data_IF_962365706791
#
_entry.id   IF_962365706791
#
_cell.length_a   1.000
_cell.length_b   1.000
_cell.length_c   1.000
_cell.angle_alpha   90.00
_cell.angle_beta   90.00
_cell.angle_gamma   90.00
#
_symmetry.space_group_name_H-M   'P 1'
#
loop_
_entity.id
_entity.type
_entity.pdbx_description
1 polymer ?
#
# COMPACT_ATOMS: atom_id res chain seq x y z
N UNK A 1 -4.61 -5.97 68.73
CA UNK A 1 -4.57 -7.33 68.36
C UNK A 1 -5.03 -7.58 67.07
N UNK A 2 -4.24 -7.11 65.98
CA UNK A 2 -4.68 -7.04 64.62
C UNK A 2 -3.97 -8.54 64.22
N UNK A 3 -4.89 -8.98 63.07
CA UNK A 3 -3.95 -10.34 62.46
C UNK A 3 -3.89 -10.14 61.70
N UNK A 4 -2.43 -10.60 60.93
CA UNK A 4 -1.61 -10.64 59.92
C UNK A 4 -2.29 -12.15 59.37
N UNK A 5 -3.13 -11.68 58.40
CA UNK A 5 -3.62 -12.69 57.51
C UNK A 5 -2.32 -13.37 56.40
N UNK A 6 -2.28 -14.83 56.30
CA UNK A 6 -1.12 -15.66 56.16
C UNK A 6 -1.59 -15.35 54.58
N UNK A 7 -0.81 -14.88 53.79
CA UNK A 7 -0.61 -15.25 52.53
C UNK A 7 -0.42 -16.77 52.23
N UNK A 8 -0.83 -17.79 52.11
CA UNK A 8 -0.06 -18.97 51.92
C UNK A 8 0.57 -19.43 50.57
N UNK A 9 1.61 -19.87 50.82
CA UNK A 9 2.78 -20.64 50.01
C UNK A 9 1.97 -21.09 48.17
N UNK A 10 1.22 -21.72 48.79
CA UNK A 10 0.13 -22.37 48.12
C UNK A 10 -0.82 -21.52 47.38
N UNK A 11 -1.23 -20.35 47.43
CA UNK A 11 -1.91 -19.69 46.82
C UNK A 11 -1.22 -19.05 45.60
N UNK A 12 -0.13 -18.53 46.44
CA UNK A 12 0.97 -17.46 45.46
C UNK A 12 1.73 -17.81 44.06
N UNK A 13 2.08 -19.50 44.66
CA UNK A 13 2.48 -20.93 43.59
C UNK A 13 1.34 -20.78 42.51
N UNK A 14 0.02 -20.57 43.14
CA UNK A 14 -0.86 -21.34 42.00
C UNK A 14 -1.67 -19.97 41.09
N UNK A 15 -1.46 -19.09 41.65
CA UNK A 15 -1.63 -17.35 41.08
C UNK A 15 -0.21 -17.39 40.12
N UNK A 16 1.26 -18.01 40.47
CA UNK A 16 2.04 -17.74 39.66
C UNK A 16 2.08 -18.60 38.25
N UNK A 17 1.84 -20.07 38.19
CA UNK A 17 1.08 -20.91 37.53
C UNK A 17 -0.09 -20.52 36.58
N UNK A 18 -1.14 -19.96 37.25
CA UNK A 18 -1.83 -19.33 36.32
C UNK A 18 -1.87 -18.32 35.59
N UNK A 19 -0.44 -17.00 36.19
CA UNK A 19 -0.41 -16.16 35.15
C UNK A 19 0.81 -16.83 33.90
N UNK A 20 1.83 -17.85 34.45
CA UNK A 20 2.12 -18.15 33.47
C UNK A 20 1.09 -18.68 32.45
N UNK A 21 0.24 -19.94 32.78
CA UNK A 21 -0.44 -20.65 32.13
C UNK A 21 -1.14 -19.51 30.74
N UNK A 22 -1.80 -18.48 31.11
CA UNK A 22 -2.18 -17.49 30.98
C UNK A 22 -1.72 -16.75 29.81
N UNK A 23 -0.08 -16.17 30.15
CA UNK A 23 1.27 -15.28 29.09
C UNK A 23 1.41 -16.71 28.34
N UNK A 24 1.61 -17.74 28.47
CA UNK A 24 2.10 -18.73 27.48
C UNK A 24 0.82 -19.26 26.35
N UNK A 25 -0.41 -19.42 26.61
CA UNK A 25 -1.90 -19.11 25.88
C UNK A 25 -1.60 -17.92 24.96
N UNK A 26 -1.71 -16.59 25.52
CA UNK A 26 -1.49 -15.51 24.75
C UNK A 26 -0.36 -15.71 23.97
N UNK A 27 0.63 -15.94 23.95
CA UNK A 27 1.77 -15.60 23.52
C UNK A 27 1.71 -17.38 22.03
N UNK A 28 1.15 -18.13 22.54
CA UNK A 28 1.07 -18.91 21.48
C UNK A 28 -0.38 -18.46 20.33
N UNK A 29 -1.46 -18.34 21.21
CA UNK A 29 -2.80 -17.66 19.86
C UNK A 29 -2.12 -16.04 19.31
N UNK A 30 -0.80 -15.03 19.58
CA UNK A 30 -0.34 -14.19 19.14
C UNK A 30 0.16 -14.64 18.01
N UNK A 31 1.23 -15.87 18.15
CA UNK A 31 2.41 -16.23 17.16
C UNK A 31 1.22 -16.96 15.98
N UNK A 32 0.06 -17.81 16.79
CA UNK A 32 -0.63 -18.70 15.40
C UNK A 32 -0.94 -17.22 14.66
N UNK A 33 -1.63 -16.22 15.04
CA UNK A 33 -1.96 -14.66 14.70
C UNK A 33 -1.79 -14.62 13.21
N UNK A 34 -0.01 -14.76 13.92
CA UNK A 34 0.89 -13.83 12.91
C UNK A 34 1.49 -14.78 11.80
N UNK A 35 0.66 -15.70 11.47
CA UNK A 35 1.19 -16.59 10.45
C UNK A 35 0.04 -16.42 9.73
N UNK A 36 -1.02 -15.81 9.91
CA UNK A 36 -2.47 -15.48 8.75
C UNK A 36 -2.65 -14.23 8.24
N UNK A 37 -1.64 -13.08 9.15
CA UNK A 37 -1.42 -11.84 8.13
C UNK A 37 -1.02 -12.45 6.72
N UNK A 38 -1.25 -11.48 5.81
CA UNK A 38 -1.27 -11.52 4.24
C UNK A 38 -0.42 -10.22 3.65
N UNK A 39 -0.43 -9.39 4.81
CA UNK A 39 0.42 -8.20 4.40
C UNK A 39 2.12 -8.34 4.82
N UNK A 40 2.82 -7.29 4.15
CA UNK A 40 4.26 -7.56 4.91
C UNK A 40 4.31 -6.16 5.64
N UNK A 41 5.67 -6.63 6.21
CA UNK A 41 5.85 -5.91 7.61
C UNK A 41 6.39 -4.67 7.10
N UNK A 42 6.10 -3.51 7.85
CA UNK A 42 6.62 -1.80 6.70
C UNK A 42 7.97 -1.51 7.25
N UNK A 43 8.51 -2.07 6.19
CA UNK A 43 10.09 -1.62 5.87
C UNK A 43 10.57 -0.63 5.19
N UNK A 44 11.61 -0.61 4.99
CA UNK A 44 12.46 0.62 4.00
C UNK A 44 11.96 -0.29 2.61
N UNK A 45 12.18 -1.73 2.35
CA UNK A 45 12.12 -2.31 1.23
C UNK A 45 10.49 -2.24 0.96
N UNK A 46 9.38 -2.16 1.85
CA UNK A 46 8.15 -1.97 1.29
C UNK A 46 8.14 -0.50 0.74
N UNK A 47 8.45 0.32 1.45
CA UNK A 47 8.30 1.81 0.86
C UNK A 47 9.08 2.33 -0.77
N UNK A 48 10.45 1.58 -1.00
CA UNK A 48 11.13 1.53 -2.15
C UNK A 48 10.32 0.58 -3.11
N UNK A 49 10.08 -0.50 -2.54
CA UNK A 49 8.89 -1.39 -3.82
C UNK A 49 7.51 -0.36 -3.97
N UNK A 50 6.77 -0.10 -3.19
CA UNK A 50 5.70 0.79 -3.38
C UNK A 50 5.70 1.79 -4.08
N UNK A 51 7.06 2.74 -3.70
CA UNK A 51 7.21 4.19 -5.26
C UNK A 51 7.79 3.32 -6.24
N UNK A 52 8.61 2.17 -5.99
CA UNK A 52 8.70 2.04 -7.71
C UNK A 52 7.48 1.16 -8.35
N UNK A 53 6.90 0.39 -7.76
CA UNK A 53 5.09 0.11 -8.03
C UNK A 53 4.39 1.18 -8.88
N UNK A 54 4.23 2.19 -8.29
CA UNK A 54 3.72 3.72 -8.55
C UNK A 54 4.26 4.33 -9.59
N UNK A 55 5.49 4.26 -9.61
CA UNK A 55 6.46 4.49 -11.09
C UNK A 55 5.88 3.82 -12.21
N UNK A 56 6.01 2.35 -12.05
CA UNK A 56 5.08 1.47 -12.64
C UNK A 56 4.11 2.00 -13.45
N UNK A 57 3.51 2.07 -12.58
CA UNK A 57 1.95 1.99 -12.86
C UNK A 57 1.61 2.85 -14.09
N UNK A 58 2.32 4.27 -13.88
CA UNK A 58 2.44 5.25 -14.57
C UNK A 58 2.69 4.88 -16.09
N UNK A 59 4.10 4.47 -15.79
CA UNK A 59 4.65 4.12 -17.35
C UNK A 59 4.32 3.22 -17.77
N UNK A 60 4.33 1.92 -17.05
CA UNK A 60 3.62 0.55 -18.17
C UNK A 60 2.27 0.68 -18.36
N UNK A 61 1.79 1.65 -18.14
CA UNK A 61 0.17 1.28 -18.77
C UNK A 61 0.23 2.22 -19.80
N UNK A 62 1.05 3.49 -19.77
CA UNK A 62 1.45 4.09 -21.22
C UNK A 62 2.30 3.35 -22.41
N UNK A 63 2.86 2.30 -21.29
CA UNK A 63 4.09 1.19 -22.97
C UNK A 63 3.13 0.83 -23.29
N UNK A 64 2.05 -0.25 -22.55
CA UNK A 64 0.82 -0.82 -23.15
C UNK A 64 -0.14 -0.38 -24.58
N UNK A 65 -0.26 1.05 -23.85
CA UNK A 65 -0.95 1.71 -24.53
C UNK A 65 -0.57 1.64 -25.93
N UNK A 66 0.18 2.58 -25.87
CA UNK A 66 1.29 3.53 -27.24
C UNK A 66 2.11 3.02 -27.94
N UNK A 67 3.13 2.28 -27.11
CA UNK A 67 4.06 1.38 -27.58
C UNK A 67 3.43 0.32 -28.20
N UNK A 68 3.11 -1.08 -27.34
CA UNK A 68 2.78 -2.03 -27.92
C UNK A 68 1.12 -1.97 -28.75
N UNK A 69 0.54 -0.56 -28.69
CA UNK A 69 -0.30 -0.56 -29.24
C UNK A 69 -2.01 -1.47 -28.61
N UNK A 70 -2.12 -1.64 -28.03
CA UNK A 70 -3.35 -2.54 -27.57
C UNK A 70 -4.46 -1.24 -27.15
N UNK A 71 -4.10 0.14 -27.36
CA UNK A 71 -5.27 0.88 -26.86
C UNK A 71 -5.56 0.93 -25.31
N UNK A 72 -6.16 2.01 -24.81
CA UNK A 72 -6.50 1.95 -24.11
C UNK A 72 -7.64 1.13 -23.26
N UNK A 73 -8.39 0.64 -24.24
CA UNK A 73 -9.46 -0.75 -23.61
C UNK A 73 -8.96 -1.66 -23.80
N UNK A 74 -8.22 -1.84 -24.58
CA UNK A 74 -7.82 -3.03 -24.53
C UNK A 74 -6.17 -3.88 -23.45
N UNK A 75 -5.52 -2.34 -22.55
CA UNK A 75 -4.92 -3.04 -21.79
C UNK A 75 -5.17 -2.42 -20.33
N UNK A 76 -7.06 -1.91 -20.81
CA UNK A 76 -7.54 -2.28 -19.67
C UNK A 76 -8.38 -3.83 -19.13
N UNK A 77 -9.20 -3.79 -20.28
CA UNK A 77 -8.84 -5.54 -20.62
C UNK A 77 -7.87 -6.44 -19.86
N UNK A 78 -6.53 -6.44 -20.55
CA UNK A 78 -5.84 -7.26 -20.56
C UNK A 78 -5.57 -7.28 -18.97
N UNK A 79 -5.00 -6.16 -18.22
CA UNK A 79 -4.39 -5.74 -16.82
C UNK A 79 -5.70 -6.50 -15.74
N UNK A 80 -6.76 -5.74 -16.03
CA UNK A 80 -7.97 -6.27 -15.56
C UNK A 80 -8.17 -8.15 -14.95
N UNK A 81 -8.10 -8.65 -16.05
CA UNK A 81 -8.32 -10.35 -16.24
C UNK A 81 -6.76 -10.53 -15.62
N UNK A 82 -5.45 -10.06 -15.70
CA UNK A 82 -4.52 -10.32 -15.05
C UNK A 82 -4.49 -10.11 -13.28
N UNK A 83 -5.18 -9.23 -13.04
CA UNK A 83 -5.43 -8.54 -11.91
C UNK A 83 -6.34 -9.64 -10.52
N UNK A 84 -7.23 -9.81 -11.62
CA UNK A 84 -8.28 -10.63 -10.99
C UNK A 84 -7.58 -12.29 -10.88
N UNK A 85 -6.97 -12.58 -11.62
CA UNK A 85 -6.43 -14.02 -11.45
C UNK A 85 -5.34 -13.99 -10.43
N UNK A 86 -4.46 -12.56 -9.83
CA UNK A 86 -3.70 -12.56 -8.91
C UNK A 86 -4.18 -12.23 -8.11
N UNK A 87 -5.52 -11.52 -7.63
CA UNK A 87 -6.10 -11.52 -6.78
C UNK A 87 -6.93 -12.62 -6.26
N UNK A 88 -7.00 -13.52 -6.98
CA UNK A 88 -7.66 -14.58 -6.68
C UNK A 88 -6.58 -15.37 -6.03
N UNK A 89 -5.43 -15.82 -6.75
CA UNK A 89 -3.98 -16.44 -6.13
C UNK A 89 -4.23 -15.58 -4.68
N UNK A 90 -4.09 -14.33 -4.69
CA UNK A 90 -3.70 -13.62 -2.97
C UNK A 90 -4.97 -14.18 -2.46
N UNK A 91 -5.95 -13.96 -2.46
CA UNK A 91 -6.75 -14.83 -1.42
C UNK A 91 -6.60 -15.80 -1.15
N UNK A 92 -6.64 -17.03 -1.68
CA UNK A 92 -5.95 -18.23 -1.61
C UNK A 92 -5.49 -18.51 -0.66
N UNK A 93 -4.39 -17.37 -0.40
CA UNK A 93 -3.28 -17.86 0.30
C UNK A 93 -3.63 -18.14 1.81
N UNK A 94 -2.82 -18.33 2.92
CA UNK A 94 -3.46 -18.13 4.19
C UNK A 94 -2.37 -17.45 4.86
N UNK A 95 -1.02 -17.03 4.14
CA UNK A 95 0.00 -16.06 4.64
C UNK A 95 0.52 -15.13 4.03
N UNK A 96 1.32 -14.27 4.41
CA UNK A 96 2.13 -13.74 3.35
C UNK A 96 3.22 -13.79 2.48
N UNK A 97 2.76 -13.92 1.01
CA UNK A 97 4.00 -14.58 -0.15
C UNK A 97 4.27 -13.07 -0.54
N UNK A 98 5.84 -12.91 -0.71
CA UNK A 98 5.96 -11.28 -1.47
C UNK A 98 5.80 -11.35 -2.66
N UNK A 99 5.82 -12.12 -3.64
CA UNK A 99 5.69 -12.43 -5.22
C UNK A 99 3.90 -12.27 -5.62
N UNK A 100 3.51 -12.87 -4.29
CA UNK A 100 1.67 -12.92 -4.91
C UNK A 100 1.44 -11.26 -4.47
N UNK A 101 1.27 -10.92 -3.27
CA UNK A 101 1.67 -9.52 -2.58
C UNK A 101 1.86 -8.79 -3.64
N UNK A 102 3.67 -8.20 -4.11
CA UNK A 102 3.52 -7.32 -4.54
C UNK A 102 3.10 -7.26 -6.00
N UNK A 103 2.94 -8.53 -6.79
CA UNK A 103 2.16 -8.78 -8.17
C UNK A 103 0.84 -8.03 -8.24
N UNK A 104 0.25 -7.95 -6.90
CA UNK A 104 -1.29 -7.46 -7.24
C UNK A 104 -1.35 -5.73 -6.86
N UNK A 105 -0.15 -5.46 -6.04
CA UNK A 105 0.00 -3.92 -6.05
C UNK A 105 0.58 -3.41 -7.22
N UNK A 106 2.06 -4.04 -8.17
CA UNK A 106 1.78 -3.67 -9.44
C UNK A 106 0.69 -3.34 -10.23
N UNK A 107 -0.27 -4.37 -10.60
CA UNK A 107 -1.34 -4.37 -11.31
C UNK A 107 -2.50 -3.63 -10.65
N UNK A 108 -2.31 -3.66 -9.43
CA UNK A 108 -3.54 -2.59 -9.29
C UNK A 108 -2.85 -0.85 -9.56
N UNK A 109 -1.67 -1.20 -9.52
CA UNK A 109 -1.05 0.41 -10.03
C UNK A 109 -1.42 0.87 -11.46
N UNK A 110 -1.03 -0.20 -12.13
CA UNK A 110 -1.53 -0.24 -14.01
C UNK A 110 -3.07 0.34 -13.98
N UNK A 111 -4.07 -0.74 -13.13
CA UNK A 111 -5.46 -0.19 -13.40
C UNK A 111 -5.66 1.10 -12.96
N UNK A 112 -5.02 1.25 -11.57
CA UNK A 112 -6.01 2.29 -11.13
C UNK A 112 -5.31 3.99 -11.85
N UNK A 113 -4.01 3.96 -12.62
CA UNK A 113 -3.97 4.85 -13.66
C UNK A 113 -5.01 4.39 -14.93
N UNK A 114 -5.11 3.43 -15.37
CA UNK A 114 -6.17 3.41 -16.35
C UNK A 114 -7.27 3.29 -16.29
N UNK A 115 -7.73 3.21 -15.10
CA UNK A 115 -9.28 3.55 -14.81
C UNK A 115 -9.40 5.03 -14.72
N UNK A 116 -8.19 6.22 -13.82
CA UNK A 116 -8.11 7.75 -14.21
C UNK A 116 -8.30 7.92 -15.73
N UNK A 117 -7.14 7.33 -16.71
CA UNK A 117 -7.12 7.95 -17.89
C UNK A 117 -8.20 7.48 -18.85
N UNK A 118 -9.33 6.32 -18.82
CA UNK A 118 -10.15 6.34 -19.27
C UNK A 118 -11.26 7.09 -18.55
N UNK A 119 -11.30 7.53 -17.21
CA UNK A 119 -12.03 8.63 -17.00
C UNK A 119 -12.10 9.86 -17.54
N UNK A 120 -10.79 10.51 -17.76
CA UNK A 120 -10.41 12.02 -18.02
C UNK A 120 -10.44 11.63 -19.79
N UNK A 121 -9.78 10.58 -20.33
CA UNK A 121 -9.42 11.41 -21.50
C UNK A 121 -11.08 10.50 -22.54
N UNK A 122 -11.39 9.47 -21.98
CA UNK A 122 -12.64 8.21 -22.69
C UNK A 122 -14.32 9.21 -22.54
N UNK A 123 -14.02 9.34 -20.99
CA UNK A 123 -15.65 10.18 -20.56
C UNK A 123 -15.67 11.32 -20.33
N UNK A 124 -14.53 11.93 -21.08
CA UNK A 124 -14.27 13.77 -20.76
C UNK A 124 -14.40 14.09 -19.39
N UNK A 125 -14.15 13.17 -18.42
CA UNK A 125 -14.47 13.69 -16.79
C UNK A 125 -13.51 14.70 -16.65
N UNK A 126 -13.32 15.87 -15.78
CA UNK A 126 -12.28 16.37 -15.21
C UNK A 126 -11.59 15.94 -14.33
N UNK A 127 -10.16 16.29 -14.20
CA UNK A 127 -9.40 15.72 -13.05
C UNK A 127 -9.59 15.78 -12.08
N UNK A 128 -10.59 17.55 -12.00
CA UNK A 128 -10.81 17.82 -10.40
C UNK A 128 -11.90 17.27 -9.91
N UNK A 129 -13.11 16.51 -11.39
CA UNK A 129 -14.23 15.90 -10.79
C UNK A 129 -13.48 14.10 -10.29
N UNK A 130 -12.99 13.63 -10.97
CA UNK A 130 -11.99 12.38 -10.76
C UNK A 130 -11.40 12.30 -9.96
N UNK A 131 -10.66 13.11 -9.09
CA UNK A 131 -10.01 13.73 -8.07
C UNK A 131 -10.89 13.34 -6.54
N UNK A 132 -12.13 14.66 -6.47
CA UNK A 132 -13.43 14.16 -5.58
C UNK A 132 -13.82 12.84 -5.64
N UNK A 133 -14.38 12.02 -6.90
CA UNK A 133 -15.14 11.36 -6.19
C UNK A 133 -13.77 9.86 -6.13
N UNK A 134 -12.94 9.56 -6.02
CA UNK A 134 -12.27 8.95 -5.80
C UNK A 134 -11.21 9.12 -4.52
N UNK A 135 -11.69 10.24 -4.13
CA UNK A 135 -11.40 10.86 -2.60
C UNK A 135 -12.27 10.47 -1.74
N UNK A 136 -13.98 10.67 -2.36
CA UNK A 136 -14.91 10.03 -1.62
C UNK A 136 -15.08 8.54 -1.23
N UNK A 137 -14.97 8.13 -2.57
CA UNK A 137 -14.73 6.63 -2.91
C UNK A 137 -13.69 5.82 -1.47
N UNK A 138 -12.57 6.39 -1.57
CA UNK A 138 -11.89 6.38 -0.38
C UNK A 138 -12.39 6.41 0.98
N UNK A 139 -12.62 7.91 1.32
CA UNK A 139 -13.33 8.16 2.59
C UNK A 139 -14.27 7.00 3.11
N UNK A 140 -15.45 6.33 2.01
CA UNK A 140 -16.44 6.08 2.12
C UNK A 140 -16.16 4.35 2.77
N UNK A 141 -14.49 3.85 2.02
CA UNK A 141 -14.35 2.81 1.68
C UNK A 141 -13.22 2.57 3.62
N UNK A 142 -12.76 3.85 3.96
CA UNK A 142 -12.37 3.68 5.07
C UNK A 142 -13.04 3.99 6.41
N UNK A 143 -14.51 4.44 6.04
CA UNK A 143 -15.17 4.71 7.15
C UNK A 143 -16.04 3.24 7.04
N UNK A 144 -16.56 2.58 6.27
CA UNK A 144 -16.83 1.00 6.01
C UNK A 144 -15.50 0.36 6.79
N UNK A 145 -14.78 0.30 6.47
CA UNK A 145 -14.23 -0.49 7.25
C UNK A 145 -13.65 -0.32 8.43
N UNK A 146 -13.65 0.98 9.09
CA UNK A 146 -13.44 1.14 10.53
C UNK A 146 -14.63 0.49 11.18
N UNK A 147 -15.96 0.89 10.42
CA UNK A 147 -17.28 0.58 11.34
C UNK A 147 -17.31 -0.85 11.44
N UNK A 148 -17.29 -1.56 10.35
CA UNK A 148 -17.14 -3.23 10.42
C UNK A 148 -16.25 -3.49 11.29
N UNK A 149 -14.62 -3.28 11.38
CA UNK A 149 -13.62 -4.36 11.48
C UNK A 149 -12.66 -3.18 12.64
N UNK A 150 -13.16 -2.23 13.72
CA UNK A 150 -12.99 -1.41 14.09
C UNK A 150 -11.59 -1.22 14.31
N UNK A 151 -10.82 -1.34 13.26
CA UNK A 151 -8.73 -0.95 13.20
C UNK A 151 -8.94 -1.08 11.52
N UNK A 152 -8.33 -0.04 11.44
CA UNK A 152 -7.21 0.18 10.33
C UNK A 152 -6.27 0.01 10.14
N UNK A 153 -5.57 -1.20 10.68
CA UNK A 153 -4.14 -1.51 11.12
C UNK A 153 -3.93 -2.79 9.87
N UNK A 154 -2.98 -2.30 8.70
CA UNK A 154 -2.70 -3.84 8.17
C UNK A 154 -1.90 -4.81 8.82
N UNK A 155 -1.47 -4.54 9.69
CA UNK A 155 -0.88 -5.96 10.77
C UNK A 155 -2.00 -6.40 10.96
N UNK A 156 -3.31 -6.54 10.77
CA UNK A 156 -4.74 -7.47 11.27
C UNK A 156 -5.32 -7.63 9.90
N UNK A 157 -4.64 -7.66 8.72
CA UNK A 157 -5.19 -8.31 7.96
C UNK A 157 -4.63 -9.84 7.40
N UNK A 158 -5.75 -10.72 7.95
CA UNK A 158 -5.74 -11.91 8.68
C UNK A 158 -7.05 -12.89 8.33
N UNK A 159 -7.83 -12.06 7.52
CA UNK A 159 -9.29 -12.86 7.10
C UNK A 159 -10.27 -12.11 5.35
N UNK A 160 -10.37 -12.96 5.16
CA UNK A 160 -11.46 -12.34 4.02
C UNK A 160 -12.18 -10.81 3.40
N UNK A 161 -12.44 -10.39 4.89
CA UNK A 161 -13.06 -9.17 4.63
C UNK A 161 -12.30 -8.30 4.92
N UNK A 162 -11.06 -8.05 5.91
CA UNK A 162 -10.27 -7.52 6.30
C UNK A 162 -9.23 -7.18 4.77
N UNK A 163 -8.57 -8.41 4.17
CA UNK A 163 -8.20 -8.46 2.77
C UNK A 163 -9.36 -7.69 1.88
N UNK A 164 -10.27 -7.89 1.72
CA UNK A 164 -11.10 -7.17 0.77
C UNK A 164 -11.53 -5.78 0.94
N UNK A 165 -11.58 -5.26 1.96
CA UNK A 165 -11.40 -3.71 2.44
C UNK A 165 -9.84 -2.99 1.85
N UNK A 166 -8.41 -3.81 2.50
CA UNK A 166 -7.75 -3.55 2.56
C UNK A 166 -7.19 -3.48 0.69
N UNK A 167 -7.72 -4.19 -0.17
CA UNK A 167 -7.42 -3.92 -1.95
C UNK A 167 -8.39 -3.20 -2.27
N UNK A 168 -9.14 -3.34 -1.67
CA UNK A 168 -10.25 -2.15 -1.96
C UNK A 168 -9.97 -0.68 -1.97
N UNK A 169 -8.90 -0.41 -0.67
CA UNK A 169 -8.69 1.01 -0.36
C UNK A 169 -7.34 1.23 -1.21
N UNK A 170 -6.76 -0.18 -1.36
CA UNK A 170 -5.48 -0.21 -2.14
C UNK A 170 -5.52 1.06 -3.93
N UNK A 171 -6.76 -0.28 -4.01
CA UNK A 171 -7.33 -0.11 -5.41
C UNK A 171 -7.96 2.11 -5.67
N UNK A 172 -8.73 2.27 -4.68
CA UNK A 172 -9.30 3.80 -4.45
C UNK A 172 -7.88 4.99 -4.24
N UNK A 173 -6.90 4.07 -3.74
CA UNK A 173 -5.71 5.28 -3.44
C UNK A 173 -4.63 5.22 -4.75
N UNK A 174 -4.56 4.28 -5.46
CA UNK A 174 -3.78 4.34 -6.68
C UNK A 174 -4.63 5.35 -7.89
N UNK A 175 -6.13 4.96 -8.33
CA UNK A 175 -6.89 5.67 -8.72
C UNK A 175 -7.14 7.54 -8.52
N UNK A 176 -7.05 7.68 -7.08
CA UNK A 176 -7.20 8.66 -6.64
C UNK A 176 -5.63 9.55 -6.75
N UNK A 177 -4.55 8.52 -6.54
CA UNK A 177 -3.71 9.54 -6.67
C UNK A 177 -2.73 9.48 -7.82
N UNK A 178 -3.35 9.13 -8.92
CA UNK A 178 -2.81 9.60 -10.46
C UNK A 178 -3.75 10.54 -10.59
N UNK A 179 -5.68 10.90 -10.36
CA UNK A 179 -6.24 12.04 -10.93
C UNK A 179 -5.38 13.15 -10.13
N UNK A 180 -4.94 12.85 -8.73
CA UNK A 180 -4.01 14.16 -8.15
C UNK A 180 -3.09 14.23 -8.59
N UNK A 181 -2.01 13.40 -9.35
CA UNK A 181 -0.69 13.41 -9.63
C UNK A 181 -0.83 14.50 -10.88
N UNK A 182 -1.41 14.30 -11.88
CA UNK A 182 -2.11 14.66 -13.25
C UNK A 182 -2.89 16.12 -12.76
N UNK A 183 -3.96 16.59 -12.01
CA UNK A 183 -4.29 17.34 -11.46
C UNK A 183 -3.13 18.71 -11.11
N UNK A 184 -1.94 18.13 -10.04
CA UNK A 184 -1.03 18.95 -9.74
C UNK A 184 -0.48 19.16 -10.90
N UNK A 185 0.22 17.93 -11.76
CA UNK A 185 1.60 18.50 -12.67
C UNK A 185 1.07 19.14 -14.15
N UNK A 186 -0.20 18.78 -14.62
CA UNK A 186 -0.79 19.10 -15.95
C UNK A 186 -1.53 20.66 -15.74
N UNK A 187 -2.85 20.33 -14.86
CA UNK A 187 -4.19 21.08 -14.62
C UNK A 187 -3.53 22.65 -14.17
N UNK A 188 -3.01 22.15 -12.84
CA UNK A 188 -2.71 23.46 -12.08
C UNK A 188 -1.30 23.83 -12.69
N UNK A 189 -0.25 22.92 -14.08
CA UNK A 189 0.98 23.50 -14.66
C UNK A 189 2.10 23.13 -13.89
N UNK A 190 2.13 22.67 -12.62
CA UNK A 190 2.78 23.01 -11.91
C UNK A 190 4.56 22.20 -12.39
N UNK A 191 4.34 21.20 -13.26
CA UNK A 191 5.24 20.23 -14.05
C UNK A 191 5.62 19.32 -13.09
N UNK A 192 6.11 18.08 -13.57
CA UNK A 192 6.39 17.11 -13.09
C UNK A 192 7.44 17.20 -11.55
N UNK A 193 8.63 17.69 -11.71
CA UNK A 193 9.46 17.61 -10.69
C UNK A 193 8.86 18.42 -9.90
N UNK A 194 8.29 19.76 -9.99
CA UNK A 194 7.88 20.59 -8.99
C UNK A 194 6.73 19.84 -7.97
N UNK A 195 5.83 19.03 -8.67
CA UNK A 195 4.62 18.13 -7.97
C UNK A 195 5.17 16.99 -7.20
N UNK A 196 6.42 16.36 -7.57
CA UNK A 196 8.02 15.54 -7.31
C UNK A 196 8.12 16.08 -5.80
N UNK A 197 8.26 17.19 -5.99
CA UNK A 197 9.30 18.10 -4.95
C UNK A 197 7.87 17.97 -3.45
N UNK A 198 6.77 18.47 -4.21
CA UNK A 198 5.56 18.70 -3.63
C UNK A 198 5.47 17.33 -2.54
N UNK A 199 5.28 16.30 -3.31
CA UNK A 199 4.67 15.35 -2.91
C UNK A 199 5.18 14.38 -1.68
N UNK A 200 6.84 14.42 -2.28
CA UNK A 200 7.73 14.06 -1.28
C UNK A 200 8.22 15.09 0.12
N UNK A 201 7.84 16.20 0.01
CA UNK A 201 7.82 17.52 1.28
C UNK A 201 6.85 16.95 1.90
N UNK A 202 5.60 16.47 1.36
CA UNK A 202 4.45 15.84 2.56
C UNK A 202 4.53 14.67 2.90
N UNK A 203 5.26 13.84 2.62
CA UNK A 203 5.80 12.51 3.23
C UNK A 203 6.84 12.96 3.99
N UNK A 204 7.76 13.60 4.13
CA UNK A 204 8.67 14.22 4.77
C UNK A 204 8.28 14.72 5.88
N UNK A 205 7.04 15.63 6.01
CA UNK A 205 6.22 16.29 7.04
C UNK A 205 5.40 15.11 7.79
N UNK A 206 4.74 14.31 7.31
CA UNK A 206 4.12 13.13 7.47
C UNK A 206 4.77 12.75 8.46
N UNK A 207 6.48 12.08 8.01
CA UNK A 207 7.60 11.65 9.00
C UNK A 207 7.53 12.15 10.41
N UNK A 208 8.01 13.69 10.18
CA UNK A 208 8.30 14.51 11.37
C UNK A 208 7.06 14.49 11.98
N UNK A 209 5.79 14.58 11.56
CA UNK A 209 4.72 14.88 12.44
C UNK A 209 4.64 13.13 13.12
N UNK A 210 4.53 11.83 13.04
CA UNK A 210 4.78 10.94 13.18
C UNK A 210 5.76 10.84 14.39
N UNK A 211 7.60 11.25 13.88
CA UNK A 211 8.41 11.58 15.03
C UNK A 211 8.05 12.43 15.91
N UNK A 212 7.44 13.47 16.12
CA UNK A 212 6.78 13.97 17.18
C UNK A 212 5.70 14.30 17.88
N UNK A 213 5.39 12.26 17.60
CA UNK A 213 4.16 12.05 18.08
C UNK A 213 2.81 12.93 17.90
N UNK A 214 2.70 13.66 16.85
CA UNK A 214 1.50 14.26 16.45
C UNK A 214 0.33 13.88 15.90
N UNK A 215 0.83 12.47 15.24
CA UNK A 215 -0.63 11.67 14.65
C UNK A 215 0.32 10.16 14.94
N UNK A 216 -0.76 9.30 15.10
CA UNK A 216 -0.77 7.88 15.48
C UNK A 216 -0.24 7.07 14.08
N UNK A 217 0.66 6.27 14.66
CA UNK A 217 1.49 5.40 13.52
C UNK A 217 0.01 4.67 12.00
N UNK A 218 -0.77 4.29 12.32
CA UNK A 218 -2.13 3.56 11.37
C UNK A 218 -2.13 4.53 10.20
N UNK A 219 -2.35 6.61 10.96
CA UNK A 219 -2.54 7.70 10.09
C UNK A 219 -1.70 8.03 9.63
N UNK A 220 -0.01 7.94 10.05
CA UNK A 220 0.80 8.44 9.35
C UNK A 220 1.28 7.18 7.98
N UNK A 221 0.72 5.77 8.37
CA UNK A 221 0.84 4.86 7.45
C UNK A 221 0.24 5.41 6.03
N UNK A 222 -1.42 5.88 6.58
CA UNK A 222 -2.21 5.93 5.32
C UNK A 222 -2.01 7.11 4.35
N UNK A 223 -1.80 7.95 5.43
CA UNK A 223 -1.18 9.39 4.50
C UNK A 223 0.11 9.14 3.63
N UNK A 224 1.35 8.61 4.18
CA UNK A 224 2.13 8.19 3.30
C UNK A 224 2.17 7.61 2.12
N UNK A 225 0.81 6.64 2.01
CA UNK A 225 0.72 5.39 1.33
C UNK A 225 0.06 5.79 0.16
N UNK A 226 -1.02 7.30 0.50
CA UNK A 226 -2.12 8.05 -0.69
C UNK A 226 -0.78 8.74 -1.24
N UNK A 227 -0.05 9.44 -0.52
CA UNK A 227 0.71 10.19 -1.67
C UNK A 227 1.97 9.88 -1.75
N UNK A 228 2.14 8.44 -1.56
CA UNK A 228 3.62 8.10 -2.79
C UNK A 228 2.85 7.65 -3.89
N UNK A 229 1.82 7.36 -4.14
CA UNK A 229 0.81 7.53 -5.51
C UNK A 229 1.61 8.91 -6.52
N UNK A 230 0.63 9.84 -6.11
CA UNK A 230 1.21 10.96 -6.66
C UNK A 230 2.59 11.24 -6.94
N UNK A 231 3.50 10.68 -5.69
CA UNK A 231 4.80 11.27 -5.66
C UNK A 231 5.62 9.72 -6.94
N UNK A 232 4.89 8.74 -7.25
CA UNK A 232 5.33 7.95 -7.85
C UNK A 232 5.10 8.25 -9.54
N UNK A 233 3.97 8.09 -10.05
CA UNK A 233 3.15 8.88 -11.04
C UNK A 233 4.11 10.62 -11.53
N UNK A 234 4.42 11.13 -10.68
CA UNK A 234 5.15 12.71 -11.41
C UNK A 234 6.76 12.06 -11.34
N UNK A 235 7.43 10.96 -10.61
CA UNK A 235 8.22 10.54 -10.97
C UNK A 235 8.56 9.98 -12.40
N UNK A 236 7.25 9.11 -12.69
CA UNK A 236 7.67 8.17 -13.88
C UNK A 236 6.86 9.39 -15.18
N UNK A 237 6.35 9.94 -14.81
CA UNK A 237 6.05 10.80 -16.16
C UNK A 237 7.43 11.87 -16.01
N UNK A 238 8.04 12.47 -14.90
CA UNK A 238 9.22 13.01 -15.32
C UNK A 238 10.53 12.48 -15.52
N UNK A 239 10.61 11.34 -15.39
CA UNK A 239 11.52 10.18 -16.29
C UNK A 239 11.13 10.35 -17.72
N UNK A 240 10.29 9.91 -17.78
CA UNK A 240 9.43 9.24 -19.03
C UNK A 240 8.83 10.33 -20.35
N UNK A 241 8.50 11.51 -19.59
CA UNK A 241 8.19 12.33 -20.64
C UNK A 241 8.98 12.98 -21.62
N UNK A 242 8.45 13.39 -22.38
CA UNK A 242 9.63 14.46 -23.39
C UNK A 242 10.05 15.99 -22.55
N UNK A 243 11.02 16.32 -23.29
CA UNK A 243 11.63 17.17 -22.81
C UNK A 243 10.65 19.05 -22.94
N UNK A 244 9.83 18.35 -23.99
CA UNK A 244 9.06 19.51 -24.20
C UNK A 244 7.80 19.85 -23.01
N UNK A 245 7.35 18.59 -22.43
CA UNK A 245 6.41 18.69 -21.50
C UNK A 245 7.14 18.49 -19.91
N UNK A 246 8.51 18.42 -19.82
CA UNK A 246 8.84 19.07 -18.44
C UNK A 246 9.50 17.99 -17.97
N UNK A 247 9.64 16.66 -18.65
CA UNK A 247 10.64 14.98 -18.78
C UNK A 247 11.83 15.52 -19.20
N UNK A 248 12.30 14.11 -18.59
CA UNK A 248 13.88 13.67 -19.33
C UNK A 248 13.54 13.39 -20.54
N UNK A 249 12.82 12.65 -20.81
CA UNK A 249 12.99 12.11 -22.13
C UNK A 249 13.44 10.46 -22.21
N UNK A 250 13.51 9.65 -20.98
CA UNK A 250 14.23 8.67 -21.10
C UNK A 250 13.24 7.65 -21.80
N UNK A 251 11.41 8.21 -22.18
CA UNK A 251 10.66 6.99 -22.79
C UNK A 251 10.33 6.41 -21.86
N UNK A 252 8.54 6.34 -22.05
CA UNK A 252 7.62 4.46 -21.19
C UNK A 252 8.71 3.18 -21.02
N UNK A 253 9.39 2.89 -22.10
CA UNK A 253 9.69 1.49 -22.48
C UNK A 253 11.13 1.56 -21.46
N UNK A 254 11.97 2.22 -21.46
CA UNK A 254 13.39 2.10 -20.78
C UNK A 254 12.70 2.11 -18.81
N UNK A 255 12.32 3.32 -18.85
CA UNK A 255 11.39 3.28 -17.43
C UNK A 255 10.96 2.49 -17.11
N UNK A 256 9.77 1.70 -17.53
CA UNK A 256 8.97 0.85 -17.15
C UNK A 256 10.03 -0.55 -16.91
N UNK A 257 11.33 -0.80 -17.96
CA UNK A 257 11.64 -2.39 -17.88
C UNK A 257 12.63 -2.12 -16.59
N UNK A 258 13.21 -0.64 -16.18
CA UNK A 258 14.10 -0.74 -15.71
C UNK A 258 13.66 -0.76 -13.83
N UNK A 259 12.49 -0.19 -13.84
CA UNK A 259 11.81 -0.20 -12.61
C UNK A 259 11.30 -1.89 -12.20
N UNK A 260 10.63 -2.31 -13.36
CA UNK A 260 10.13 -3.66 -13.12
C UNK A 260 11.05 -4.40 -12.97
N UNK A 261 12.16 -4.36 -13.82
CA UNK A 261 13.60 -5.38 -13.24
C UNK A 261 14.47 -5.19 -11.73
N UNK A 262 14.25 -3.83 -11.05
CA UNK A 262 14.55 -3.33 -9.44
C UNK A 262 13.46 -3.94 -9.34
N UNK A 263 12.21 -3.95 -9.29
CA UNK A 263 10.81 -4.54 -8.34
C UNK A 263 11.18 -6.10 -8.60
N UNK A 264 11.28 -6.64 -9.28
CA UNK A 264 11.46 -7.93 -9.56
C UNK A 264 12.77 -8.19 -9.00
N UNK A 265 13.91 -7.63 -8.63
CA UNK A 265 15.05 -8.02 -8.06
C UNK A 265 14.63 -7.93 -6.97
N UNK A 266 14.26 -7.14 -5.89
CA UNK A 266 13.88 -6.72 -4.75
C UNK A 266 12.91 -7.33 -4.02
N UNK A 267 11.82 -8.25 -4.90
CA UNK A 267 10.68 -8.65 -4.39
C UNK A 267 11.50 -10.51 -4.27
N UNK A 268 12.29 -10.50 -5.39
CA UNK A 268 12.86 -12.11 -5.50
C UNK A 268 13.83 -12.47 -3.96
N UNK A 269 14.30 -11.00 -4.09
CA UNK A 269 15.62 -10.53 -2.57
C UNK A 269 14.39 -10.99 -1.25
N UNK A 270 13.55 -10.02 -1.09
CA UNK A 270 12.43 -10.61 -0.14
C UNK A 270 12.05 -11.91 0.47
N UNK A 271 11.47 -12.94 -1.23
CA UNK A 271 10.91 -13.67 -1.13
C UNK A 271 11.98 -14.77 -0.66
N UNK A 272 13.56 -14.71 -0.95
CA UNK A 272 14.51 -15.70 -0.12
C UNK A 272 15.10 -14.85 0.95
N UNK A 273 14.83 -13.88 1.74
CA UNK A 273 15.70 -13.82 3.08
C UNK A 273 14.52 -13.36 4.00
N UNK A 274 13.64 -13.44 3.44
CA UNK A 274 11.58 -13.39 3.96
C UNK A 274 11.88 -12.18 5.22
N UNK A 275 12.93 -11.18 5.15
CA UNK A 275 13.01 -10.52 6.87
C UNK A 275 11.77 -9.41 6.18
N UNK A 276 10.59 -9.50 5.42
CA UNK A 276 9.64 -8.61 5.54
C UNK A 276 8.36 -9.84 5.51
N UNK A 277 8.28 -10.32 6.59
CA UNK A 277 7.49 -11.61 7.11
C UNK A 277 7.45 -10.77 8.81
N UNK A 278 5.63 -10.63 8.12
CA UNK A 278 5.01 -10.10 9.49
C UNK A 278 5.35 -11.24 10.95
N UNK A 279 5.89 -10.60 11.61
CA UNK A 279 6.69 -11.00 13.15
C UNK A 279 5.23 -11.30 14.26
N UNK A 280 5.48 -12.67 14.98
CA UNK A 280 4.58 -12.42 16.40
C UNK A 280 4.64 -10.90 16.81
N UNK A 281 3.61 -10.36 17.33
CA UNK A 281 3.73 -9.03 18.04
C UNK A 281 4.20 -9.79 19.69
N UNK A 282 5.42 -8.71 19.53
CA UNK A 282 6.31 -9.10 20.91
C UNK A 282 5.64 -8.73 22.13
N UNK A 283 5.21 -10.12 22.87
CA UNK A 283 4.95 -9.69 24.55
C UNK A 283 5.59 -8.35 24.79
N UNK A 284 4.73 -7.14 24.78
CA UNK A 284 5.71 -6.35 25.95
C UNK A 284 5.39 -6.38 27.37
N UNK A 285 6.78 -6.55 27.88
CA UNK A 285 7.09 -6.61 29.17
C UNK A 285 5.94 -5.43 29.82
N UNK A 286 5.08 -6.26 30.75
CA UNK A 286 4.14 -5.18 31.74
C UNK A 286 5.53 -4.13 32.75
#
# INVERSE_FOLDING_TARGET
MLSYGIFSESGMKHWYLDAMSTNSTVASASSLRSHFIKVPEITVYFWVIKVLSTTVGETFADWLTNNVGLGQQGTFALMAILLIAALVWQFRLQSYLAPAYWLCVVLISVIGTLVTDNMVDNLGISLITSTVVFSIALAITFIAWQRTEKSLSIHTVDNFQREAFYWTTILFTFALGTAAGDLFAEKIALGYFTSLGIFAGIIVLVGLAFRVKLIGGIGAFWITYIVTRPLGASLGDFLSQPKSTSGIGLGTTVTSFIFLGAILFLVTFLAITKIDRPRPAASSPL
#
